data_IF_473587514872
#
_entry.id   IF_473587514872
#
_cell.length_a   1.000
_cell.length_b   1.000
_cell.length_c   1.000
_cell.angle_alpha   90.00
_cell.angle_beta   90.00
_cell.angle_gamma   90.00
#
_symmetry.space_group_name_H-M   'P 1'
#
loop_
_entity.id
_entity.type
_entity.pdbx_description
1 polymer ?
#
# COMPACT_ATOMS: atom_id res chain seq x y z
N UNK A 1 9.69 35.59 8.17
CA UNK A 1 10.40 34.55 7.42
C UNK A 1 11.20 34.50 6.35
N UNK A 2 12.65 34.25 5.98
CA UNK A 2 13.45 34.82 4.39
C UNK A 2 13.22 33.02 4.05
N UNK A 3 12.88 32.77 2.92
CA UNK A 3 12.69 31.40 2.45
C UNK A 3 13.55 31.28 1.77
N UNK A 4 14.48 30.23 2.11
CA UNK A 4 15.81 30.01 0.76
C UNK A 4 15.03 29.21 -0.13
N UNK A 5 15.59 29.59 -1.71
CA UNK A 5 15.14 28.85 -2.66
C UNK A 5 16.11 28.10 -3.66
N UNK A 6 15.54 26.56 -4.40
CA UNK A 6 16.61 25.78 -4.61
C UNK A 6 15.19 25.32 -5.80
N UNK A 7 16.21 26.06 -7.20
CA UNK A 7 15.32 25.27 -8.55
C UNK A 7 15.98 24.58 -9.02
N UNK A 8 15.17 23.27 -9.17
CA UNK A 8 15.92 22.35 -10.35
C UNK A 8 14.87 21.86 -11.46
N UNK A 9 14.60 22.56 -12.49
CA UNK A 9 13.50 21.91 -13.62
C UNK A 9 14.09 20.76 -13.78
N UNK A 10 13.49 19.47 -14.02
CA UNK A 10 13.30 18.44 -14.71
C UNK A 10 14.37 17.42 -14.42
N UNK A 11 15.00 17.67 -13.12
CA UNK A 11 15.99 16.53 -12.13
C UNK A 11 15.20 15.76 -10.86
N UNK A 12 13.85 16.26 -10.19
CA UNK A 12 13.86 15.79 -9.61
C UNK A 12 13.18 14.31 -9.21
N UNK A 13 12.47 14.04 -10.24
CA UNK A 13 12.48 12.43 -10.52
C UNK A 13 13.32 11.84 -10.23
N UNK A 14 14.39 11.28 -10.98
CA UNK A 14 15.44 10.74 -10.55
C UNK A 14 16.22 11.39 -9.88
N UNK A 15 16.41 12.03 -9.24
CA UNK A 15 17.51 12.76 -8.13
C UNK A 15 16.54 13.15 -6.72
N UNK A 16 15.69 13.06 -6.87
CA UNK A 16 14.78 13.76 -5.60
C UNK A 16 15.34 13.59 -4.64
N UNK A 17 16.11 12.44 -4.15
CA UNK A 17 16.61 11.88 -2.87
C UNK A 17 17.87 13.09 -2.60
N UNK A 18 18.44 13.12 -3.28
CA UNK A 18 19.94 13.29 -3.16
C UNK A 18 19.86 14.98 -3.66
N UNK A 19 18.83 15.73 -3.85
CA UNK A 19 18.54 16.84 -4.09
C UNK A 19 18.03 17.41 -2.68
N UNK A 20 17.42 16.43 -2.21
CA UNK A 20 16.90 16.86 -0.48
C UNK A 20 17.96 16.85 0.59
N UNK A 21 19.12 15.60 -0.02
CA UNK A 21 20.12 15.65 1.14
C UNK A 21 20.76 16.72 1.00
N UNK A 22 21.14 17.53 -0.03
CA UNK A 22 22.04 18.29 -0.52
C UNK A 22 21.61 19.61 -0.20
N UNK A 23 19.98 19.81 0.00
CA UNK A 23 19.03 20.65 0.33
C UNK A 23 19.51 20.84 1.73
N UNK A 24 19.21 19.88 2.49
CA UNK A 24 19.04 19.86 3.74
C UNK A 24 20.57 20.06 4.21
N UNK A 25 21.41 19.94 3.53
CA UNK A 25 23.11 20.02 3.97
C UNK A 25 23.55 21.33 3.42
N UNK A 26 23.04 21.89 2.68
CA UNK A 26 23.44 23.64 2.38
C UNK A 26 22.20 24.29 3.00
N UNK A 27 21.27 24.25 3.46
CA UNK A 27 20.05 25.24 4.04
C UNK A 27 19.71 24.37 5.20
N UNK A 28 20.47 23.75 5.97
CA UNK A 28 20.41 23.82 7.52
C UNK A 28 18.94 23.23 7.86
N UNK A 29 18.54 23.94 9.29
CA UNK A 29 17.44 23.95 9.56
C UNK A 29 16.17 25.62 9.20
N UNK A 30 16.77 25.75 7.74
CA UNK A 30 15.70 26.97 7.78
C UNK A 30 15.09 26.27 6.41
N UNK A 31 13.73 26.98 6.54
CA UNK A 31 12.58 26.02 5.75
C UNK A 31 12.88 26.33 4.48
N UNK A 32 13.00 25.76 3.17
CA UNK A 32 13.36 25.86 1.88
C UNK A 32 11.79 25.63 0.57
N UNK A 33 12.21 26.19 -0.54
CA UNK A 33 10.62 25.56 -1.29
C UNK A 33 11.75 24.50 -2.37
N UNK A 34 11.12 23.93 -2.63
CA UNK A 34 11.22 22.76 -3.77
C UNK A 34 10.31 23.14 -4.95
N UNK A 35 10.84 23.22 -6.10
CA UNK A 35 9.87 23.93 -7.14
C UNK A 35 9.85 22.02 -8.07
N UNK A 36 8.95 21.20 -7.65
CA UNK A 36 8.89 20.27 -8.57
C UNK A 36 8.36 20.55 -9.43
N UNK A 37 8.04 19.68 -10.69
CA UNK A 37 7.73 19.99 -12.54
C UNK A 37 6.70 20.43 -12.47
N UNK A 38 5.09 20.86 -10.93
CA UNK A 38 4.41 21.19 -11.49
C UNK A 38 3.85 21.70 -10.30
N UNK A 39 4.15 21.69 -8.95
CA UNK A 39 4.48 21.95 -7.49
C UNK A 39 5.36 22.80 -6.74
N UNK A 40 4.94 23.81 -6.44
CA UNK A 40 6.24 24.40 -4.61
C UNK A 40 5.57 23.84 -3.86
N UNK A 41 6.56 23.12 -3.13
CA UNK A 41 6.34 22.02 -1.68
C UNK A 41 7.66 23.65 -1.21
N UNK A 42 6.90 23.72 0.10
CA UNK A 42 7.82 23.99 1.15
C UNK A 42 7.88 23.18 2.00
N UNK A 43 9.41 22.79 1.89
CA UNK A 43 10.22 21.66 2.95
C UNK A 43 10.73 22.26 4.18
N UNK A 44 9.75 21.92 5.49
CA UNK A 44 9.80 22.50 6.96
C UNK A 44 10.90 21.80 7.58
N UNK A 45 11.83 22.32 8.66
CA UNK A 45 12.90 21.40 9.53
C UNK A 45 11.60 20.48 10.23
N UNK A 46 12.36 18.90 10.65
CA UNK A 46 11.72 18.00 11.79
C UNK A 46 11.22 18.91 13.26
N UNK A 47 11.84 19.73 13.67
CA UNK A 47 11.40 20.71 14.62
C UNK A 47 10.31 20.80 14.85
N UNK A 48 9.17 21.09 13.58
CA UNK A 48 8.01 21.31 13.59
C UNK A 48 7.11 20.53 13.63
N UNK A 49 7.34 19.01 13.57
CA UNK A 49 6.68 18.21 12.85
C UNK A 49 5.57 17.92 14.17
N UNK A 50 5.52 18.39 15.41
CA UNK A 50 4.41 18.50 16.50
C UNK A 50 3.20 19.39 16.32
N UNK A 51 3.79 20.70 16.30
CA UNK A 51 3.07 21.76 15.30
C UNK A 51 2.03 21.36 14.48
N UNK A 52 3.00 21.04 13.23
CA UNK A 52 1.95 20.82 11.62
C UNK A 52 1.41 19.38 11.70
N UNK A 53 1.57 18.67 12.88
CA UNK A 53 0.59 17.07 13.35
C UNK A 53 -0.76 17.66 13.60
N UNK A 54 -1.17 18.98 14.62
CA UNK A 54 -1.79 19.27 15.26
C UNK A 54 -2.82 20.72 14.98
N UNK A 55 -2.24 21.32 13.44
CA UNK A 55 -2.48 22.37 12.74
C UNK A 55 -3.59 22.00 12.33
N UNK A 56 -5.26 22.75 12.41
CA UNK A 56 -6.22 22.19 12.24
C UNK A 56 -6.27 23.44 10.93
N UNK A 57 -5.52 24.08 10.01
CA UNK A 57 -6.07 24.57 9.27
C UNK A 57 -5.04 23.69 7.84
N UNK A 58 -4.45 22.78 8.64
CA UNK A 58 -3.61 21.77 7.32
C UNK A 58 -4.29 20.57 7.28
N UNK A 59 -4.87 20.01 5.77
CA UNK A 59 -5.66 19.38 5.37
C UNK A 59 -4.60 18.00 4.79
N UNK A 60 -4.32 16.84 5.19
CA UNK A 60 -3.83 16.01 4.32
C UNK A 60 -4.47 15.29 3.31
N UNK A 61 -5.60 15.21 3.65
CA UNK A 61 -6.52 14.26 3.11
C UNK A 61 -6.59 14.76 1.60
N UNK A 62 -6.85 15.85 1.03
CA UNK A 62 -6.70 16.70 -0.71
C UNK A 62 -5.57 16.65 -1.16
N UNK A 63 -4.10 16.84 -0.19
CA UNK A 63 -2.93 16.34 -1.24
C UNK A 63 -2.60 15.44 -1.44
N UNK A 64 -2.95 14.56 -0.53
CA UNK A 64 -2.89 12.68 -0.52
C UNK A 64 -3.70 12.50 -2.11
N UNK A 65 -4.53 13.00 -2.17
CA UNK A 65 -6.13 12.33 -2.95
C UNK A 65 -5.27 13.00 -4.88
N UNK A 66 -5.06 14.03 -4.43
CA UNK A 66 -4.36 15.06 -5.76
C UNK A 66 -3.21 14.16 -6.45
N UNK A 67 -1.85 13.79 -5.59
CA UNK A 67 -1.33 12.97 -5.78
C UNK A 67 -1.21 11.74 -6.05
N UNK A 68 -2.35 11.12 -5.97
CA UNK A 68 -2.93 9.76 -6.08
C UNK A 68 -3.54 10.12 -7.48
N UNK A 69 -3.60 10.89 -8.05
CA UNK A 69 -5.04 11.32 -8.91
C UNK A 69 -5.87 10.62 -9.07
N UNK A 70 -6.47 10.71 -7.36
CA UNK A 70 -8.27 10.51 -6.99
C UNK A 70 -9.55 11.05 -7.90
N UNK A 71 -8.63 11.66 -8.58
CA UNK A 71 -9.86 12.83 -9.43
C UNK A 71 -9.88 11.80 -10.78
N UNK A 72 -9.13 10.91 -11.54
CA UNK A 72 -8.92 10.17 -12.71
C UNK A 72 -9.66 8.44 -12.55
N UNK A 73 -10.31 8.40 -13.11
CA UNK A 73 -11.35 6.93 -13.27
C UNK A 73 -10.34 5.60 -12.77
N UNK A 74 -10.68 4.71 -12.20
CA UNK A 74 -9.68 3.64 -12.13
C UNK A 74 -8.70 4.51 -11.10
N UNK A 75 -8.05 5.20 -10.36
CA UNK A 75 -7.27 5.62 -9.45
C UNK A 75 -8.47 5.80 -8.44
N UNK A 76 -9.72 5.10 -8.18
CA UNK A 76 -10.67 5.56 -7.15
C UNK A 76 -10.06 4.73 -5.61
N UNK A 77 -9.38 3.66 -5.70
CA UNK A 77 -8.97 2.56 -5.02
C UNK A 77 -7.66 3.55 -3.98
N UNK A 78 -7.29 4.65 -4.48
CA UNK A 78 -6.21 4.74 -4.34
C UNK A 78 -6.06 6.45 -3.28
N UNK A 79 -7.69 7.03 -3.40
CA UNK A 79 -8.40 7.74 -2.35
C UNK A 79 -8.10 7.44 -1.52
N UNK A 80 -8.04 8.54 -0.30
CA UNK A 80 -7.84 8.24 1.33
C UNK A 80 -9.39 9.33 1.49
N UNK A 81 -9.60 7.99 2.74
CA UNK A 81 -11.25 8.41 3.28
C UNK A 81 -10.58 8.70 4.76
N UNK A 82 -11.52 9.76 4.97
CA UNK A 82 -11.49 10.66 6.32
C UNK A 82 -11.78 9.25 7.56
N UNK A 83 -12.42 7.89 7.02
CA UNK A 83 -13.14 6.70 7.90
C UNK A 83 -11.59 5.54 7.91
N UNK A 84 -11.02 6.01 6.96
CA UNK A 84 -9.70 4.80 6.72
C UNK A 84 -9.08 4.77 8.05
N UNK A 85 -8.77 5.57 8.42
CA UNK A 85 -7.63 5.54 9.92
C UNK A 85 -7.97 5.03 10.69
N UNK A 86 -9.74 5.89 11.00
CA UNK A 86 -10.38 5.33 11.84
C UNK A 86 -10.41 3.48 11.84
N UNK A 87 -10.73 3.02 10.57
CA UNK A 87 -10.81 1.71 10.88
C UNK A 87 -9.88 0.58 10.67
N UNK A 88 -8.28 1.14 10.39
CA UNK A 88 -7.35 0.81 10.42
C UNK A 88 -6.62 1.01 12.12
N UNK A 89 -6.75 1.70 12.82
CA UNK A 89 -6.63 2.16 14.30
C UNK A 89 -7.25 1.11 15.39
N UNK A 90 -8.68 0.86 15.10
CA UNK A 90 -9.89 0.73 15.84
C UNK A 90 -9.76 -0.82 15.78
N UNK A 91 -9.51 -1.46 14.13
CA UNK A 91 -9.84 -2.98 13.95
C UNK A 91 -8.17 -3.95 13.46
N UNK A 92 -7.66 -3.27 13.26
CA UNK A 92 -6.20 -3.70 12.76
C UNK A 92 -5.12 -4.53 13.66
N UNK A 93 -4.99 -3.01 15.25
CA UNK A 93 -4.78 -3.71 16.28
C UNK A 93 -5.14 -4.86 17.18
N UNK A 94 -6.75 -4.69 17.06
CA UNK A 94 -7.44 -6.01 17.72
C UNK A 94 -7.49 -7.30 17.08
N UNK A 95 -7.28 -7.41 15.61
CA UNK A 95 -7.09 -8.40 14.69
C UNK A 95 -5.89 -8.83 15.26
N UNK A 96 -4.69 -8.10 15.32
CA UNK A 96 -3.40 -8.46 15.56
C UNK A 96 -2.78 -9.99 16.12
N UNK A 97 -3.71 -10.01 17.32
CA UNK A 97 -3.64 -10.79 18.38
C UNK A 97 -4.33 -12.02 17.93
N UNK A 98 -5.57 -12.31 17.61
CA UNK A 98 -6.03 -13.34 16.73
C UNK A 98 -5.62 -14.27 15.61
N UNK A 99 -4.96 -13.46 14.64
CA UNK A 99 -4.42 -13.30 12.92
C UNK A 99 -2.49 -13.78 12.93
N UNK A 100 -2.47 -13.86 14.04
CA UNK A 100 -0.85 -13.87 14.23
C UNK A 100 -0.91 -15.45 14.05
N UNK A 101 -1.12 -16.32 14.20
CA UNK A 101 -1.56 -17.97 13.90
C UNK A 101 -1.93 -18.38 12.78
N UNK A 102 -2.92 -17.73 12.52
CA UNK A 102 -3.74 -18.31 10.85
C UNK A 102 -2.50 -17.43 9.93
N UNK A 103 -2.01 -16.23 10.11
CA UNK A 103 -0.70 -15.78 9.56
C UNK A 103 0.55 -16.73 9.30
N UNK A 104 0.95 -17.31 10.57
CA UNK A 104 2.28 -18.25 9.71
C UNK A 104 1.52 -19.27 9.76
N UNK A 105 0.46 -20.03 9.80
CA UNK A 105 -0.06 -21.13 8.81
C UNK A 105 -0.16 -21.03 7.44
N UNK A 106 -0.61 -19.73 6.75
CA UNK A 106 -0.42 -19.50 5.82
C UNK A 106 0.60 -19.18 4.92
N UNK A 107 1.26 -18.58 5.55
CA UNK A 107 3.12 -17.98 5.22
C UNK A 107 3.66 -19.19 5.09
N UNK A 108 3.27 -20.61 6.25
CA UNK A 108 4.10 -21.52 5.57
C UNK A 108 4.00 -22.26 4.56
N UNK A 109 2.47 -22.07 4.19
CA UNK A 109 2.04 -22.80 2.82
C UNK A 109 2.65 -22.12 1.70
N UNK A 110 2.67 -20.74 1.66
CA UNK A 110 2.60 -20.11 0.50
C UNK A 110 4.39 -20.57 0.52
N UNK A 111 4.88 -20.26 1.51
CA UNK A 111 6.94 -20.72 1.30
C UNK A 111 6.78 -22.40 0.69
N UNK A 112 6.34 -22.95 1.22
CA UNK A 112 6.55 -24.74 0.87
C UNK A 112 5.90 -24.38 -0.99
N UNK A 113 4.95 -23.82 -1.17
CA UNK A 113 4.39 -23.76 -2.50
C UNK A 113 5.43 -23.13 -3.46
N UNK A 114 6.29 -21.47 -2.75
CA UNK A 114 6.71 -21.30 -4.11
C UNK A 114 8.51 -21.69 -3.81
N UNK A 115 9.03 -21.68 -2.35
CA UNK A 115 10.12 -22.44 -2.52
C UNK A 115 10.17 -23.59 -2.38
N UNK A 116 9.58 -24.32 -2.45
CA UNK A 116 9.57 -25.84 -2.07
C UNK A 116 10.20 -26.55 -1.16
N UNK A 117 10.13 -27.41 -1.02
CA UNK A 117 11.21 -28.31 0.11
C UNK A 117 12.04 -28.68 -0.18
N UNK A 118 12.44 -28.18 -1.72
CA UNK A 118 14.00 -28.77 -1.81
C UNK A 118 15.19 -28.39 -1.16
N UNK A 119 15.83 -29.19 -0.53
CA UNK A 119 17.65 -28.73 -0.39
C UNK A 119 18.61 -27.92 -1.44
N UNK A 120 18.50 -28.26 -2.35
CA UNK A 120 19.45 -27.40 -3.65
C UNK A 120 19.06 -26.26 -3.60
N UNK A 121 20.39 -25.15 -3.30
CA UNK A 121 20.16 -23.99 -3.82
C UNK A 121 19.31 -23.16 -5.28
N UNK A 122 18.59 -22.36 -5.02
CA UNK A 122 17.86 -21.99 -6.36
C UNK A 122 17.86 -20.33 -6.15
N UNK A 123 18.28 -19.63 -7.32
CA UNK A 123 17.76 -18.49 -7.39
C UNK A 123 16.68 -18.23 -7.81
N UNK A 124 15.54 -17.59 -6.63
CA UNK A 124 14.14 -17.29 -6.74
C UNK A 124 14.09 -15.88 -7.38
N UNK A 125 13.08 -15.50 -8.02
CA UNK A 125 12.73 -14.45 -8.73
C UNK A 125 12.79 -13.12 -7.29
N UNK A 126 12.96 -12.82 -7.29
CA UNK A 126 12.85 -12.00 -6.20
C UNK A 126 11.46 -11.48 -6.23
N UNK A 127 11.18 -10.40 -6.94
CA UNK A 127 10.48 -9.68 -6.94
C UNK A 127 8.42 -10.50 -7.16
N UNK A 128 8.60 -11.26 -7.65
CA UNK A 128 7.09 -12.13 -7.96
C UNK A 128 6.86 -12.73 -6.75
N UNK A 129 7.74 -13.59 -6.36
CA UNK A 129 7.67 -14.62 -5.15
C UNK A 129 7.21 -13.81 -4.21
N UNK A 130 7.77 -12.52 -3.77
CA UNK A 130 7.55 -11.69 -2.71
C UNK A 130 5.88 -10.97 -3.22
N UNK A 131 5.78 -10.44 -3.76
CA UNK A 131 4.18 -10.23 -4.46
C UNK A 131 3.28 -11.06 -4.03
N UNK A 132 3.35 -12.26 -4.11
CA UNK A 132 2.41 -13.40 -4.22
C UNK A 132 2.28 -13.65 -2.44
N UNK A 133 3.22 -13.98 -1.87
CA UNK A 133 3.31 -14.16 -0.53
C UNK A 133 2.64 -13.10 0.08
N UNK A 134 2.76 -11.64 0.05
CA UNK A 134 2.27 -10.76 1.05
C UNK A 134 0.91 -10.50 0.55
N UNK A 135 0.23 -11.06 -1.06
CA UNK A 135 -0.78 -10.60 -1.58
C UNK A 135 -1.45 -11.77 -0.67
N UNK A 136 -1.20 -12.75 -0.31
CA UNK A 136 -1.98 -13.92 0.66
C UNK A 136 -2.22 -13.25 1.98
N UNK A 137 -1.18 -13.30 2.41
CA UNK A 137 -1.06 -12.94 4.06
C UNK A 137 -1.89 -11.62 3.88
N UNK A 138 -2.15 -10.62 3.05
CA UNK A 138 -2.90 -9.36 3.51
C UNK A 138 -4.14 -10.02 3.36
N UNK A 139 -4.77 -10.53 2.15
CA UNK A 139 -5.81 -11.19 2.27
C UNK A 139 -6.26 -12.17 3.18
N UNK A 140 -5.55 -12.89 4.24
CA UNK A 140 -6.06 -13.76 5.15
C UNK A 140 -6.16 -12.75 5.75
N UNK A 141 -5.77 -11.70 6.33
CA UNK A 141 -6.30 -10.62 7.50
C UNK A 141 -7.48 -9.70 7.18
N UNK A 142 -7.68 -9.58 5.63
CA UNK A 142 -8.54 -8.61 5.37
C UNK A 142 -9.74 -9.24 5.03
N UNK A 143 -9.70 -10.56 4.41
CA UNK A 143 -10.64 -10.91 3.50
C UNK A 143 -11.26 -12.72 3.91
N UNK A 144 -10.22 -12.81 5.09
CA UNK A 144 -11.03 -14.34 5.03
C UNK A 144 -10.28 -15.22 4.49
N UNK A 145 -10.63 -16.53 4.86
CA UNK A 145 -9.68 -17.48 4.37
C UNK A 145 -10.03 -18.03 2.97
N UNK A 146 -10.89 -17.65 2.72
CA UNK A 146 -11.56 -18.49 1.00
C UNK A 146 -10.92 -18.00 0.14
N UNK A 147 -10.82 -16.36 0.34
CA UNK A 147 -10.39 -15.51 -1.26
C UNK A 147 -8.82 -15.60 -0.90
N UNK A 148 -8.15 -15.71 0.23
CA UNK A 148 -6.48 -16.04 0.23
C UNK A 148 -6.20 -17.06 -0.62
N UNK A 149 -6.89 -18.36 -0.85
CA UNK A 149 -6.57 -19.14 -1.58
C UNK A 149 -6.93 -19.11 -2.91
N UNK A 150 -8.16 -18.24 -3.80
CA UNK A 150 -8.11 -18.13 -4.76
C UNK A 150 -7.03 -17.23 -5.13
N UNK A 151 -6.43 -18.08 -6.12
CA UNK A 151 -5.17 -17.55 -7.12
C UNK A 151 -5.63 -16.16 -7.83
N UNK A 152 -6.91 -16.48 -8.85
CA UNK A 152 -7.32 -15.36 -9.46
C UNK A 152 -7.26 -13.68 -8.87
N UNK A 153 -7.56 -13.71 -7.44
CA UNK A 153 -7.42 -12.69 -6.59
C UNK A 153 -6.28 -12.43 -6.54
N UNK A 154 -5.12 -12.79 -6.22
CA UNK A 154 -4.02 -12.49 -6.05
C UNK A 154 -3.39 -12.07 -6.89
N UNK A 155 -3.59 -12.85 -8.15
CA UNK A 155 -2.92 -12.11 -9.45
C UNK A 155 -3.80 -10.66 -10.03
N UNK A 156 -5.04 -10.81 -10.08
CA UNK A 156 -5.89 -9.49 -10.76
C UNK A 156 -5.27 -8.44 -9.70
N UNK A 157 -5.56 -8.55 -8.39
CA UNK A 157 -4.79 -7.09 -7.29
C UNK A 157 -3.48 -6.86 -7.68
N UNK A 158 -2.38 -7.92 -7.22
CA UNK A 158 -1.30 -7.39 -7.70
C UNK A 158 -0.34 -6.46 -9.40
N UNK A 159 -1.23 -7.83 -10.23
CA UNK A 159 -1.63 -6.71 -11.42
C UNK A 159 -1.47 -5.48 -11.31
N UNK A 160 -2.96 -5.22 -10.69
CA UNK A 160 -3.87 -4.18 -10.29
C UNK A 160 -2.72 -3.04 -10.25
N UNK A 161 -2.37 -3.13 -8.73
CA UNK A 161 -1.47 -2.71 -8.15
C UNK A 161 -0.06 -2.18 -8.43
N UNK A 162 0.67 -3.46 -8.90
CA UNK A 162 1.62 -2.78 -9.62
C UNK A 162 1.31 -2.18 -10.86
N UNK A 163 0.29 -2.22 -12.14
CA UNK A 163 0.13 -1.55 -13.16
C UNK A 163 0.01 -0.21 -12.54
N UNK A 164 -0.87 0.09 -11.40
CA UNK A 164 -1.73 1.21 -11.26
C UNK A 164 -0.75 2.44 -10.54
N UNK A 165 0.55 1.82 -9.55
CA UNK A 165 1.44 2.69 -9.52
C UNK A 165 2.03 3.35 -10.41
N UNK A 166 3.09 2.37 -11.15
CA UNK A 166 3.82 2.51 -12.45
C UNK A 166 2.68 3.86 -13.41
N UNK A 167 1.38 3.40 -13.93
CA UNK A 167 0.74 4.70 -14.56
C UNK A 167 0.89 6.20 -13.53
N UNK A 168 0.89 5.74 -12.41
CA UNK A 168 0.55 6.98 -11.61
C UNK A 168 1.60 7.68 -11.46
N UNK A 169 3.19 7.48 -11.87
CA UNK A 169 4.47 7.84 -12.47
C UNK A 169 4.03 8.63 -13.86
N UNK A 170 3.44 7.84 -14.64
CA UNK A 170 3.18 8.38 -16.22
C UNK A 170 2.83 9.64 -16.13
N UNK A 171 1.52 9.43 -15.67
CA UNK A 171 0.22 10.74 -15.58
C UNK A 171 1.11 12.02 -14.64
N UNK A 172 2.26 11.69 -13.67
CA UNK A 172 2.84 12.91 -13.21
C UNK A 172 4.06 13.73 -14.08
N UNK A 173 3.56 12.84 -15.14
CA UNK A 173 4.61 13.70 -16.37
C UNK A 173 3.74 14.75 -17.01
N UNK A 174 2.75 14.85 -16.94
CA UNK A 174 1.19 15.39 -17.64
C UNK A 174 1.34 16.57 -16.54
N UNK A 175 0.80 18.01 -16.98
CA UNK A 175 0.29 18.96 -16.44
C UNK A 175 -0.92 18.69 -15.53
N UNK A 176 -1.39 19.05 -14.07
CA UNK A 176 -2.27 18.65 -13.79
C UNK A 176 -3.96 19.10 -14.24
N UNK A 177 -3.91 19.95 -14.95
CA UNK A 177 -5.28 20.66 -15.61
C UNK A 177 -5.32 19.41 -17.13
N UNK A 178 -4.51 18.52 -17.24
CA UNK A 178 -4.82 18.38 -18.30
C UNK A 178 -4.88 16.97 -18.11
N UNK A 179 -4.23 15.89 -16.92
CA UNK A 179 -4.17 14.89 -16.53
C UNK A 179 -5.76 14.16 -16.62
N UNK A 180 -7.11 14.63 -16.58
CA UNK A 180 -8.14 14.60 -16.76
C UNK A 180 -8.80 14.33 -17.96
N UNK A 181 -8.35 14.71 -18.94
CA UNK A 181 -8.49 14.72 -20.50
C UNK A 181 -7.71 13.10 -20.76
N UNK A 182 -6.03 13.47 -20.67
CA UNK A 182 -5.51 12.33 -21.45
C UNK A 182 -5.37 11.06 -20.79
N UNK A 183 -5.74 11.03 -19.40
CA UNK A 183 -6.06 9.57 -19.18
C UNK A 183 -7.06 8.74 -20.41
N UNK A 184 -8.06 9.46 -21.28
CA UNK A 184 -8.97 8.63 -21.97
C UNK A 184 -7.86 7.83 -23.13
N UNK A 185 -6.73 8.55 -23.09
CA UNK A 185 -6.28 8.61 -24.70
C UNK A 185 -4.88 7.61 -23.85
N UNK A 186 -4.25 7.52 -23.17
CA UNK A 186 -3.31 6.24 -22.38
C UNK A 186 -3.78 5.18 -22.91
N UNK A 187 -3.06 4.44 -23.63
CA UNK A 187 -2.98 2.89 -23.37
C UNK A 187 -2.27 2.44 -21.89
N UNK A 188 -2.27 2.73 -21.04
CA UNK A 188 -1.62 2.58 -20.12
C UNK A 188 -2.77 2.57 -18.68
N UNK A 189 -3.74 3.66 -18.81
CA UNK A 189 -4.90 3.56 -18.54
C UNK A 189 -5.88 2.88 -18.42
N UNK A 190 -6.28 2.53 -19.61
CA UNK A 190 -7.02 1.10 -20.05
C UNK A 190 -6.68 0.24 -19.66
N UNK A 191 -5.74 -0.08 -19.61
CA UNK A 191 -5.18 -1.39 -18.53
C UNK A 191 -5.14 -1.07 -17.53
N UNK A 192 -5.23 -0.13 -16.61
CA UNK A 192 -5.31 -0.15 -15.34
C UNK A 192 -7.01 -0.15 -15.26
N UNK A 193 -7.90 0.20 -15.78
CA UNK A 193 -9.40 0.50 -15.99
C UNK A 193 -9.87 -1.14 -16.13
N UNK A 194 -9.23 -1.83 -16.86
CA UNK A 194 -9.46 -3.41 -17.11
C UNK A 194 -9.08 -4.17 -15.97
N UNK A 195 -8.00 -3.91 -15.48
CA UNK A 195 -7.12 -4.75 -14.39
C UNK A 195 -8.27 -4.36 -13.03
N UNK A 196 -8.54 -2.67 -12.52
CA UNK A 196 -9.46 -2.54 -11.80
C UNK A 196 -10.83 -3.59 -11.90
N UNK A 197 -11.57 -3.85 -13.07
CA UNK A 197 -13.04 -4.06 -13.32
C UNK A 197 -12.60 -5.57 -12.68
N UNK A 198 -11.63 -6.29 -12.83
CA UNK A 198 -11.33 -7.84 -12.67
C UNK A 198 -11.86 -8.09 -11.41
N UNK A 199 -10.83 -7.12 -10.73
CA UNK A 199 -10.21 -7.16 -8.94
C UNK A 199 -11.80 -6.79 -8.41
N UNK A 200 -12.19 -5.90 -9.05
CA UNK A 200 -13.59 -5.95 -8.36
C UNK A 200 -14.53 -6.87 -8.38
N UNK A 201 -14.39 -7.34 -9.43
CA UNK A 201 -15.49 -8.20 -9.80
C UNK A 201 -15.05 -9.75 -8.91
N UNK A 202 -13.93 -9.95 -8.52
CA UNK A 202 -13.84 -10.61 -7.83
C UNK A 202 -14.15 -11.11 -6.42
N UNK A 203 -14.33 -9.80 -5.45
CA UNK A 203 -14.72 -8.96 -4.65
C UNK A 203 -16.13 -9.03 -4.65
N UNK A 204 -16.71 -8.52 -5.31
CA UNK A 204 -18.22 -8.97 -5.51
C UNK A 204 -18.77 -9.69 -5.81
N UNK A 205 -18.18 -10.97 -6.60
CA UNK A 205 -18.38 -12.23 -6.52
C UNK A 205 -18.90 -12.92 -5.02
N UNK A 206 -17.52 -12.81 -3.96
CA UNK A 206 -16.75 -13.12 -2.93
C UNK A 206 -18.26 -12.74 -1.98
N UNK A 207 -18.07 -11.13 -1.97
CA UNK A 207 -19.28 -10.67 -1.20
C UNK A 207 -20.65 -11.48 -1.50
N UNK A 208 -20.97 -11.43 -2.23
CA UNK A 208 -22.55 -11.78 -2.93
C UNK A 208 -22.73 -12.96 -2.02
N UNK A 209 -21.17 -14.32 -2.51
CA UNK A 209 -21.39 -15.50 -1.89
C UNK A 209 -21.85 -15.41 -0.18
N UNK A 210 -20.75 -14.90 0.11
CA UNK A 210 -20.86 -14.58 1.81
C UNK A 210 -22.37 -14.02 2.07
N UNK A 211 -23.38 -12.77 1.65
CA UNK A 211 -24.51 -12.97 2.05
C UNK A 211 -25.28 -13.68 1.62
N UNK A 212 -25.17 -14.35 0.45
CA UNK A 212 -26.27 -15.49 0.62
C UNK A 212 -25.95 -16.90 1.60
N UNK A 213 -24.65 -17.10 1.79
CA UNK A 213 -24.38 -18.18 3.06
C UNK A 213 -24.55 -17.48 4.41
N UNK A 214 -25.42 -16.11 4.63
CA UNK A 214 -25.44 -15.78 6.10
C UNK A 214 -26.84 -16.60 6.93
N UNK A 215 -26.94 -17.35 7.12
CA UNK A 215 -27.56 -17.28 8.30
C UNK A 215 -27.19 -16.55 9.75
N UNK A 216 -28.27 -15.91 10.05
CA UNK A 216 -28.31 -14.57 10.49
C UNK A 216 -26.85 -14.78 12.00
N UNK A 217 -26.70 -15.68 12.31
CA UNK A 217 -26.00 -16.17 13.41
C UNK A 217 -24.24 -15.78 13.18
N UNK A 218 -23.81 -15.78 12.11
CA UNK A 218 -22.39 -15.81 11.55
C UNK A 218 -21.64 -14.71 11.67
N UNK A 219 -21.46 -14.26 12.84
CA UNK A 219 -20.32 -12.95 12.91
C UNK A 219 -19.19 -13.17 12.49
N UNK A 220 -18.39 -12.15 11.09
CA UNK A 220 -17.13 -12.55 10.78
C UNK A 220 -16.46 -11.45 11.40
N UNK A 221 -15.16 -11.99 11.85
CA UNK A 221 -14.33 -11.04 12.69
C UNK A 221 -13.48 -9.92 11.02
N UNK A 222 -13.70 -9.68 10.18
CA UNK A 222 -12.93 -9.29 9.37
C UNK A 222 -12.97 -7.90 8.89
N UNK A 223 -12.54 -7.62 7.57
CA UNK A 223 -12.34 -5.85 7.52
C UNK A 223 -13.52 -5.50 6.32
N UNK A 224 -14.18 -6.75 5.93
CA UNK A 224 -15.56 -6.42 5.59
C UNK A 224 -16.35 -5.82 6.07
N UNK A 225 -16.50 -6.50 7.57
CA UNK A 225 -17.40 -5.69 8.56
C UNK A 225 -17.20 -4.77 9.05
N UNK A 226 -15.64 -4.67 9.52
CA UNK A 226 -15.35 -3.12 10.20
C UNK A 226 -15.61 -2.36 9.41
N UNK A 227 -15.06 -2.36 7.65
CA UNK A 227 -15.55 -1.12 6.79
C UNK A 227 -17.56 -1.33 6.84
N UNK A 228 -18.41 -1.82 6.87
CA UNK A 228 -19.89 -2.10 7.07
C UNK A 228 -20.13 -0.80 8.18
N UNK A 229 -19.49 -1.51 9.39
CA UNK A 229 -19.71 -0.53 10.69
C UNK A 229 -18.88 0.61 10.77
N UNK A 230 -17.96 1.15 10.10
CA UNK A 230 -17.64 2.26 10.31
C UNK A 230 -18.05 3.12 8.82
N UNK A 231 -18.65 2.79 7.48
CA UNK A 231 -18.92 3.38 6.87
C UNK A 231 -20.80 3.39 6.37
N UNK A 232 -21.82 5.13 6.69
CA UNK A 232 -22.74 4.91 6.26
C UNK A 232 -23.43 4.67 4.81
N UNK A 233 -24.41 4.34 4.21
CA UNK A 233 -24.80 3.94 3.17
C UNK A 233 -23.75 3.31 2.40
N UNK A 234 -24.02 3.73 0.88
CA UNK A 234 -23.22 2.69 -0.21
C UNK A 234 -21.86 3.32 -0.15
N UNK A 235 -20.81 2.60 0.34
CA UNK A 235 -19.28 3.08 0.45
C UNK A 235 -18.41 2.43 -0.77
N UNK A 236 -18.80 1.27 -1.54
CA UNK A 236 -18.30 0.42 -2.32
C UNK A 236 -17.48 -0.25 -2.02
N UNK A 237 -18.13 -1.45 -1.13
CA UNK A 237 -17.40 -2.07 -0.82
C UNK A 237 -15.79 -2.81 -1.31
N UNK A 238 -16.72 -3.71 -2.47
CA UNK A 238 -15.22 -4.11 -3.17
C UNK A 238 -13.94 -2.87 -3.68
N UNK A 239 -14.58 -1.71 -3.54
CA UNK A 239 -13.41 -0.50 -3.95
C UNK A 239 -12.84 -0.07 -2.79
N UNK A 240 -13.06 -0.73 -1.07
CA UNK A 240 -12.73 0.02 -0.30
C UNK A 240 -11.72 -1.72 0.02
N UNK A 241 -12.61 -2.61 -0.30
CA UNK A 241 -11.21 -3.50 0.08
C UNK A 241 -9.72 -3.98 -1.11
N UNK A 242 -10.15 -3.14 -2.07
CA UNK A 242 -8.56 -3.24 -2.54
C UNK A 242 -8.07 -1.96 -2.45
N UNK A 243 -8.68 -1.29 -2.10
CA UNK A 243 -7.44 0.24 -0.98
C UNK A 243 -7.24 -0.31 0.06
N UNK A 244 -7.83 -0.89 1.27
CA UNK A 244 -6.78 -1.97 2.31
C UNK A 244 -5.92 -2.98 1.98
N UNK A 245 -6.16 -3.30 0.92
CA UNK A 245 -5.37 -4.52 0.25
C UNK A 245 -4.18 -3.54 -0.47
N UNK A 246 -4.16 -2.48 -1.04
CA UNK A 246 -3.31 -1.79 -1.63
C UNK A 246 -2.28 -0.76 -0.68
N UNK A 247 -3.07 -0.48 0.13
CA UNK A 247 -2.20 0.09 1.62
C UNK A 247 -1.65 -0.83 2.54
N UNK A 248 -1.54 -2.18 2.42
CA UNK A 248 -1.00 -2.84 3.54
C UNK A 248 -0.27 -3.53 2.97
N UNK A 249 -0.11 -4.70 1.76
CA UNK A 249 0.76 -5.11 0.81
C UNK A 249 2.02 -4.60 0.58
N UNK A 250 2.27 -3.37 0.10
CA UNK A 250 3.33 -2.74 -0.33
C UNK A 250 4.48 -2.11 0.48
N UNK A 251 4.05 -1.80 1.96
CA UNK A 251 4.73 -1.43 3.00
C UNK A 251 5.54 -2.82 3.82
N UNK A 252 4.17 -3.64 4.12
CA UNK A 252 4.99 -5.09 4.52
C UNK A 252 5.92 -5.73 3.56
N UNK A 253 5.46 -5.81 2.15
CA UNK A 253 6.48 -6.06 0.82
C UNK A 253 8.02 -5.73 1.32
N UNK A 254 8.40 -4.23 1.69
CA UNK A 254 9.49 -3.91 1.37
C UNK A 254 10.11 -3.29 2.46
N UNK A 255 9.59 -3.56 3.61
CA UNK A 255 9.84 -4.16 5.02
C UNK A 255 10.46 -5.45 5.30
N UNK A 256 9.76 -6.64 4.92
CA UNK A 256 10.51 -7.73 4.76
C UNK A 256 11.91 -7.96 3.86
N UNK A 257 11.68 -7.29 2.36
CA UNK A 257 12.50 -7.60 1.83
C UNK A 257 14.15 -6.48 2.12
N UNK A 258 13.59 -5.45 2.83
CA UNK A 258 14.93 -4.59 3.67
C UNK A 258 15.38 -5.96 4.97
N UNK A 259 14.36 -5.89 5.79
CA UNK A 259 14.67 -6.79 6.46
C UNK A 259 15.75 -7.72 6.19
N UNK A 260 15.36 -8.89 5.04
CA UNK A 260 16.05 -10.22 4.74
C UNK A 260 17.35 -9.56 4.19
N UNK A 261 17.78 -8.25 3.36
CA UNK A 261 19.05 -8.10 3.03
C UNK A 261 19.72 -7.68 3.93
N UNK A 262 19.22 -6.98 5.12
CA UNK A 262 19.54 -6.50 6.31
C UNK A 262 20.57 -7.99 7.07
N UNK A 263 19.42 -9.05 7.55
CA UNK A 263 20.15 -10.30 7.53
C UNK A 263 21.13 -10.81 7.03
N UNK A 264 21.24 -10.66 5.57
CA UNK A 264 21.82 -11.18 4.93
C UNK A 264 23.50 -10.47 4.94
N UNK A 265 23.25 -9.49 5.24
CA UNK A 265 24.58 -8.23 5.90
C UNK A 265 25.21 -8.23 7.03
N UNK A 266 24.20 -8.95 8.36
CA UNK A 266 24.36 -9.07 9.67
C UNK A 266 24.02 -10.91 9.73
N UNK A 267 25.34 -11.55 9.84
CA UNK A 267 25.12 -13.23 9.82
C UNK A 267 24.74 -13.38 11.22
N UNK A 268 25.47 -12.64 11.88
CA UNK A 268 25.59 -12.41 13.43
C UNK A 268 23.86 -12.49 14.24
N UNK A 269 23.02 -12.17 13.39
CA UNK A 269 21.51 -12.08 13.86
C UNK A 269 21.31 -13.38 13.95
N UNK A 270 21.41 -14.08 13.11
CA UNK A 270 21.08 -15.88 12.48
C UNK A 270 20.91 -16.36 14.22
N UNK A 271 21.51 -16.69 14.98
CA UNK A 271 21.88 -17.57 15.59
C UNK A 271 21.12 -16.96 17.06
N UNK A 272 21.05 -15.83 17.34
CA UNK A 272 20.34 -14.96 18.73
C UNK A 272 18.83 -14.98 17.98
N UNK A 273 18.19 -14.79 16.61
CA UNK A 273 16.86 -14.80 16.27
C UNK A 273 16.28 -16.46 16.31
N UNK A 274 17.12 -17.58 16.02
CA UNK A 274 16.72 -19.08 16.00
C UNK A 274 15.99 -19.25 17.49
N UNK A 275 16.86 -19.24 18.48
CA UNK A 275 17.35 -19.07 19.86
C UNK A 275 16.04 -18.22 20.76
N UNK A 276 15.65 -17.29 20.06
CA UNK A 276 14.70 -15.83 20.67
C UNK A 276 13.05 -16.78 19.92
N UNK A 277 12.81 -17.51 18.81
CA UNK A 277 12.20 -18.10 18.13
C UNK A 277 11.81 -19.51 18.75
N UNK A 278 12.38 -20.23 18.90
CA UNK A 278 12.67 -21.35 19.95
C UNK A 278 12.09 -21.21 21.43
N UNK A 279 12.22 -20.35 22.15
CA UNK A 279 11.44 -19.72 23.28
C UNK A 279 10.01 -19.46 23.51
N UNK A 280 9.58 -19.35 22.48
CA UNK A 280 8.45 -18.65 22.11
C UNK A 280 7.64 -19.49 21.31
N UNK A 281 7.87 -20.97 21.07
CA UNK A 281 6.69 -21.90 20.01
C UNK A 281 6.33 -22.90 21.46
#
# INVERSE_FOLDING_TARGET
MRIGQQTSHGRIFPHGKDLMIQARSSLGKRPYKIYSEWVSNVVLPPDFIHELRNEPRLGFMMPTNDDSHGYIHSFEPFVAKERHPKVATKYSTRALTKLTKPISDEVTLVLRQTLTDARSFRMAHHCSTRGQIFTRMSTRVFMAEKLCREEHWAKAFSDYATTGFSVSCVLNQYPRWFRPVNHWFLPPCWKVRGLLHETRRVVESHLKKRSAAVDKATLFDDAIEWFEQAFDGDYGPATQQVTLSLVAVRRTSDLLQQTMVDLACHPELFQPLREGSAQKS
#
